data_IF_296203746213
#
_entry.id   IF_296203746213
#
_cell.length_a   1.000
_cell.length_b   1.000
_cell.length_c   1.000
_cell.angle_alpha   90.00
_cell.angle_beta   90.00
_cell.angle_gamma   90.00
#
_symmetry.space_group_name_H-M   'P 1'
#
loop_
_entity.id
_entity.type
_entity.pdbx_description
1 polymer ?
#
# COMPACT_ATOMS: atom_id res chain seq x y z
N UNK A 1 -2.99 19.59 -3.42
CA UNK A 1 -1.90 18.10 -3.49
C UNK A 1 -2.32 17.10 -4.67
N UNK A 2 -2.00 16.81 -5.75
CA UNK A 2 -1.85 15.75 -6.77
C UNK A 2 -1.02 14.53 -6.30
N UNK A 3 -1.68 13.98 -6.47
CA UNK A 3 -1.49 11.92 -6.99
C UNK A 3 -2.17 11.43 -7.95
N UNK A 4 -0.71 11.34 -8.50
CA UNK A 4 -0.83 10.00 -9.95
C UNK A 4 -0.67 8.79 -9.81
N UNK A 5 -1.76 7.98 -9.67
CA UNK A 5 -1.06 6.55 -9.81
C UNK A 5 -1.17 5.60 -11.20
N UNK A 6 0.26 4.77 -11.06
CA UNK A 6 0.19 4.23 -12.51
C UNK A 6 -1.05 3.16 -12.45
N UNK A 7 -1.14 2.78 -13.97
CA UNK A 7 -2.43 1.66 -14.06
C UNK A 7 -1.75 0.31 -13.04
N UNK A 8 -0.33 0.17 -13.23
CA UNK A 8 0.17 -1.02 -12.67
C UNK A 8 0.24 -1.00 -10.84
N UNK A 9 0.56 0.62 -10.25
CA UNK A 9 0.00 0.45 -9.00
C UNK A 9 -1.67 0.31 -8.85
N UNK A 10 -2.40 0.81 -9.71
CA UNK A 10 -3.74 0.86 -9.28
C UNK A 10 -4.25 -0.80 -9.21
N UNK A 11 -3.83 -1.43 -10.63
CA UNK A 11 -4.01 -2.90 -10.18
C UNK A 11 -3.39 -3.80 -8.85
N UNK A 12 -2.26 -3.78 -8.54
CA UNK A 12 -1.97 -3.82 -7.13
C UNK A 12 -2.71 -3.35 -6.17
N UNK A 13 -2.90 -2.57 -6.46
CA UNK A 13 -4.12 -1.89 -4.94
C UNK A 13 -5.30 -2.75 -4.76
N UNK A 14 -5.82 -2.65 -6.37
CA UNK A 14 -6.84 -3.91 -6.29
C UNK A 14 -6.90 -5.14 -6.28
N UNK A 15 -5.84 -5.72 -6.45
CA UNK A 15 -5.40 -7.11 -6.03
C UNK A 15 -5.04 -7.61 -4.97
N UNK A 16 -4.17 -6.21 -3.70
CA UNK A 16 -4.11 -6.59 -2.41
C UNK A 16 -5.88 -6.62 -1.59
N UNK A 17 -5.88 -6.00 -2.27
CA UNK A 17 -8.27 -5.87 -1.52
C UNK A 17 -8.34 -6.86 -1.24
N UNK A 18 -8.56 -7.72 -2.65
CA UNK A 18 -9.17 -8.63 -2.97
C UNK A 18 -8.79 -9.55 -2.37
N UNK A 19 -7.47 -10.42 -2.66
CA UNK A 19 -6.38 -11.43 -2.05
C UNK A 19 -6.97 -12.04 -0.73
N UNK A 20 -7.06 -10.88 0.27
CA UNK A 20 -7.12 -10.42 1.86
C UNK A 20 -8.69 -10.82 1.92
N UNK A 21 -9.66 -10.75 1.39
CA UNK A 21 -11.72 -10.83 1.60
C UNK A 21 -11.55 -11.04 2.56
N UNK A 22 -12.72 -9.81 2.91
CA UNK A 22 -13.34 -9.46 4.20
C UNK A 22 -11.96 -9.29 5.54
N UNK A 23 -11.18 -8.75 5.09
CA UNK A 23 -10.13 -8.28 5.68
C UNK A 23 -9.71 -7.19 5.02
N UNK A 24 -9.00 -6.22 5.97
CA UNK A 24 -8.13 -5.33 5.90
C UNK A 24 -6.69 -5.20 5.09
N UNK A 25 -6.14 -5.37 3.80
CA UNK A 25 -5.19 -5.10 3.39
C UNK A 25 -4.09 -4.15 3.53
N UNK A 26 -2.78 -4.57 3.69
CA UNK A 26 -2.08 -3.37 3.87
C UNK A 26 -0.70 -3.40 2.70
N UNK A 27 0.10 -2.48 2.49
CA UNK A 27 0.86 -2.24 1.42
C UNK A 27 1.93 -0.92 1.50
N UNK A 28 2.62 -0.58 0.96
CA UNK A 28 3.67 0.36 0.66
C UNK A 28 3.44 0.87 -0.62
N UNK A 29 3.62 2.06 -0.59
CA UNK A 29 3.11 2.98 -1.86
C UNK A 29 4.80 3.83 -2.94
N UNK A 30 5.11 3.34 -3.64
CA UNK A 30 6.50 4.02 -4.38
C UNK A 30 6.66 4.73 -5.21
N UNK A 31 7.07 6.22 -5.29
CA UNK A 31 7.12 7.01 -6.41
C UNK A 31 7.60 7.67 -6.30
N UNK A 32 7.48 8.69 -6.44
CA UNK A 32 8.63 10.20 -6.68
C UNK A 32 7.93 11.16 -6.73
N UNK A 33 7.93 12.71 -6.07
CA UNK A 33 7.54 13.53 -6.01
C UNK A 33 8.37 14.69 -7.53
N UNK A 34 7.29 15.05 -8.31
CA UNK A 34 7.97 15.15 -9.89
C UNK A 34 8.15 16.87 -9.88
N UNK A 35 7.27 17.90 -8.73
CA UNK A 35 7.58 18.95 -8.70
C UNK A 35 6.94 19.84 -6.99
N UNK A 36 6.83 20.74 -6.48
CA UNK A 36 5.67 21.11 -6.01
C UNK A 36 4.51 20.81 -5.63
N UNK A 37 3.97 19.62 -4.47
CA UNK A 37 2.98 19.32 -4.82
C UNK A 37 2.66 18.11 -5.84
N UNK A 38 2.93 17.40 -6.16
CA UNK A 38 2.37 16.37 -7.37
C UNK A 38 3.59 15.49 -6.50
N UNK A 39 2.71 14.09 -6.83
CA UNK A 39 3.46 12.70 -6.45
C UNK A 39 2.72 11.92 -7.21
N UNK A 40 4.04 11.34 -7.91
CA UNK A 40 3.67 10.28 -9.00
C UNK A 40 3.91 8.71 -8.29
N UNK A 41 2.67 7.98 -8.03
CA UNK A 41 2.98 6.55 -7.10
C UNK A 41 3.25 5.60 -8.64
N UNK A 42 4.44 4.78 -8.82
CA UNK A 42 4.70 4.05 -9.98
C UNK A 42 4.28 2.35 -9.10
N UNK A 43 4.47 2.34 -8.32
CA UNK A 43 4.21 0.78 -7.33
C UNK A 43 3.45 0.67 -5.86
N UNK A 44 2.46 -0.03 -5.88
CA UNK A 44 1.53 -0.73 -4.99
C UNK A 44 2.16 -1.81 -4.44
N UNK A 45 3.11 -2.24 -3.20
CA UNK A 45 3.33 -3.60 -2.74
C UNK A 45 2.63 -3.54 -1.09
N UNK A 46 1.87 -5.19 -1.76
CA UNK A 46 1.46 -5.86 -0.90
C UNK A 46 2.21 -6.43 0.83
N UNK A 47 1.77 -5.70 1.52
CA UNK A 47 2.41 -6.27 2.68
C UNK A 47 2.16 -7.89 3.44
N UNK A 48 2.34 -9.15 2.39
CA UNK A 48 1.82 -10.43 2.31
C UNK A 48 1.92 -10.71 4.20
N UNK A 49 2.81 -10.46 4.70
CA UNK A 49 2.90 -11.09 6.10
C UNK A 49 1.99 -10.16 7.53
N UNK A 50 1.68 -9.45 7.13
CA UNK A 50 0.58 -8.65 7.76
C UNK A 50 -0.56 -9.14 8.78
N UNK A 51 -0.34 -8.95 10.00
CA UNK A 51 -1.80 -9.80 10.90
C UNK A 51 -2.77 -8.89 10.30
N UNK A 52 -3.59 -9.68 10.01
CA UNK A 52 -5.47 -9.14 9.25
C UNK A 52 -6.32 -9.32 10.34
N UNK A 53 -7.68 -8.15 10.22
CA UNK A 53 -8.88 -8.54 11.07
C UNK A 53 -9.26 -7.92 10.32
N UNK A 54 -10.69 -7.79 10.30
CA UNK A 54 -12.08 -7.31 9.93
C UNK A 54 -11.85 -5.15 9.47
N UNK A 55 -11.47 -4.91 10.50
CA UNK A 55 -10.82 -3.56 10.96
C UNK A 55 -9.67 -3.11 11.43
N UNK A 56 -8.56 -3.78 11.10
CA UNK A 56 -7.00 -3.65 11.46
C UNK A 56 -6.31 -4.32 10.77
N UNK A 57 -5.08 -3.91 10.69
CA UNK A 57 -4.16 -4.34 9.78
C UNK A 57 -2.87 -3.97 10.88
N UNK A 58 -2.16 -5.17 11.52
CA UNK A 58 -0.99 -4.86 11.93
C UNK A 58 0.33 -5.51 11.04
N UNK A 59 1.61 -4.47 10.64
CA UNK A 59 2.77 -5.03 10.42
C UNK A 59 3.29 -5.60 11.10
N UNK A 60 4.46 -6.20 10.92
CA UNK A 60 5.19 -7.16 11.64
C UNK A 60 6.51 -5.82 11.91
N UNK A 61 6.67 -5.75 12.54
CA UNK A 61 7.79 -4.22 12.88
C UNK A 61 8.93 -4.43 12.34
N UNK A 62 9.97 -5.65 12.85
CA UNK A 62 11.29 -5.98 12.24
C UNK A 62 10.92 -6.25 11.11
N UNK A 63 10.01 -6.90 10.33
CA UNK A 63 10.31 -6.92 8.56
C UNK A 63 9.62 -5.56 8.01
N UNK A 64 8.91 -4.85 8.89
CA UNK A 64 9.18 -3.29 8.38
C UNK A 64 9.69 -2.64 7.85
N UNK A 65 11.10 -2.48 9.05
CA UNK A 65 12.29 -2.17 8.94
C UNK A 65 13.42 -2.43 8.39
N UNK A 66 13.06 -3.64 7.99
CA UNK A 66 14.40 -4.27 6.69
C UNK A 66 13.67 -3.87 5.36
N UNK A 67 11.78 -3.96 4.94
CA UNK A 67 11.60 -3.38 4.01
C UNK A 67 12.12 -1.71 3.09
N UNK A 68 11.53 -1.13 4.49
CA UNK A 68 12.28 -0.04 4.51
C UNK A 68 13.33 0.85 4.09
N UNK A 69 14.15 -0.30 4.92
CA UNK A 69 16.26 0.00 4.56
C UNK A 69 15.72 -0.18 3.53
N UNK A 70 15.34 -1.75 3.11
CA UNK A 70 15.92 -2.10 1.10
C UNK A 70 15.44 -0.61 0.80
N UNK A 71 14.05 -0.59 0.66
CA UNK A 71 13.26 0.77 -0.75
C UNK A 71 14.35 1.63 -0.77
N UNK A 72 14.99 2.24 0.84
CA UNK A 72 15.39 3.57 1.09
C UNK A 72 16.78 3.57 -0.15
N UNK A 73 17.75 2.32 -0.19
CA UNK A 73 18.50 2.89 -0.91
C UNK A 73 18.16 2.35 -2.71
N UNK A 74 16.84 2.25 -2.82
CA UNK A 74 16.29 2.28 -4.25
C UNK A 74 16.50 3.83 -5.17
N UNK A 75 17.76 3.61 -6.20
CA UNK A 75 17.73 4.83 -6.91
C UNK A 75 16.50 4.75 -7.45
N UNK A 76 15.90 6.48 -7.72
CA UNK A 76 14.90 6.95 -8.82
C UNK A 76 13.36 6.33 -7.65
N UNK A 77 13.20 5.73 -7.08
CA UNK A 77 12.09 5.55 -6.16
C UNK A 77 11.94 5.84 -4.84
N UNK A 78 10.82 6.19 -3.81
CA UNK A 78 10.64 6.86 -2.68
C UNK A 78 9.97 5.97 -1.90
N UNK A 79 9.66 5.39 -0.93
CA UNK A 79 8.88 5.67 -0.29
C UNK A 79 8.43 6.65 0.13
N UNK A 80 6.62 6.74 -0.43
CA UNK A 80 5.75 8.01 -0.25
C UNK A 80 4.56 8.10 0.37
N UNK A 81 4.39 6.44 0.59
CA UNK A 81 3.34 6.30 1.86
C UNK A 81 2.71 5.21 2.13
N UNK A 82 1.68 4.83 2.10
CA UNK A 82 1.32 3.37 3.03
C UNK A 82 -0.27 3.08 2.21
N UNK A 83 -0.74 2.29 2.23
CA UNK A 83 -2.22 1.72 1.74
C UNK A 83 -3.33 0.87 2.21
N UNK A 84 -4.31 0.82 2.66
CA UNK A 84 -4.64 -0.13 3.32
C UNK A 84 -6.77 0.02 2.56
N UNK A 85 -7.36 -1.45 2.84
CA UNK A 85 -8.79 -1.54 2.40
C UNK A 85 -9.47 -1.36 3.99
N UNK A 86 -10.35 -1.20 3.48
CA UNK A 86 -11.72 -1.02 4.78
C UNK A 86 -12.15 -2.51 3.94
N UNK A 87 -13.05 -3.12 4.85
CA UNK A 87 -13.96 -4.04 4.45
C UNK A 87 -15.27 -3.75 4.64
N UNK A 88 -16.22 -4.30 3.84
CA UNK A 88 -17.52 -3.83 4.13
C UNK A 88 -18.25 -4.18 5.49
N UNK A 89 -19.17 -3.68 5.90
CA UNK A 89 -19.97 -3.21 7.35
C UNK A 89 -21.47 -3.56 7.12
N UNK A 90 -22.41 -4.39 8.36
CA UNK A 90 -23.40 -4.57 7.79
C UNK A 90 -23.84 -5.16 6.63
N UNK A 91 -25.51 -4.12 6.32
CA UNK A 91 -25.75 -4.96 5.08
C UNK A 91 -25.30 -4.84 4.06
N UNK A 92 -24.04 -4.05 3.70
CA UNK A 92 -23.45 -3.72 2.57
C UNK A 92 -22.24 -5.20 2.83
N UNK A 93 -22.81 -5.93 1.72
CA UNK A 93 -22.40 -7.16 0.96
C UNK A 93 -21.16 -6.77 0.04
N UNK A 94 -19.96 -6.37 0.25
CA UNK A 94 -19.02 -6.35 -0.75
C UNK A 94 -18.92 -7.55 -1.55
#
# INVERSE_FOLDING_TARGET
>A
MEVYISSNAFWALLISAVEVYKKECFGLLLGYRATNNIYIVEHALSYQTANRRHTSVEKNGRASRRIEKFLANLPHLSLIGDFHSHTGWGDLKG
#
